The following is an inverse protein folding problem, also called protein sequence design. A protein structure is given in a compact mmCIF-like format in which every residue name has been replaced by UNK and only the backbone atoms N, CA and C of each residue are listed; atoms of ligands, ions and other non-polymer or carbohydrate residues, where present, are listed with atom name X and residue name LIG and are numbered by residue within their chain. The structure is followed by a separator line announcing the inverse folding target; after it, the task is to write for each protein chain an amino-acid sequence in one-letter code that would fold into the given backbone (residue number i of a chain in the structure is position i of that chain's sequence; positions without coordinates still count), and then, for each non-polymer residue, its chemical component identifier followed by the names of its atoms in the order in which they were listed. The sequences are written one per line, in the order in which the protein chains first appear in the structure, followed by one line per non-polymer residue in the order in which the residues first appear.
data_IF_875459685649
#
_entry.id   IF_875459685649
#
_cell.length_a   1.000
_cell.length_b   1.000
_cell.length_c   1.000
_cell.angle_alpha   90.00
_cell.angle_beta   90.00
_cell.angle_gamma   90.00
#
_symmetry.space_group_name_H-M   'P 1'
#
loop_
_entity.id
_entity.type
_entity.pdbx_description
1 polymer ?
#
# COMPACT_ATOMS: atom_id res chain seq x y z
N UNK A 1 -12.78 -5.96 7.31
CA UNK A 1 -12.55 -7.21 6.60
C UNK A 1 -13.23 -6.60 4.86
N UNK A 2 -12.50 -6.77 3.58
CA UNK A 2 -13.24 -6.67 2.43
C UNK A 2 -12.58 -7.79 1.39
N UNK A 3 -13.24 -9.25 1.82
CA UNK A 3 -12.70 -10.60 0.73
C UNK A 3 -12.23 -9.96 -0.55
N UNK A 4 -11.47 -10.35 -0.85
CA UNK A 4 -10.72 -10.09 -2.13
C UNK A 4 -10.33 -8.91 -2.70
N UNK A 5 -9.63 -7.96 -1.84
CA UNK A 5 -9.46 -6.86 -1.79
C UNK A 5 -7.96 -7.16 -1.93
N UNK A 6 -7.22 -6.87 -2.50
CA UNK A 6 -6.00 -6.63 -2.51
C UNK A 6 -4.96 -5.20 -1.53
N UNK A 7 -4.23 -5.49 -0.63
CA UNK A 7 -3.81 -4.72 -0.11
C UNK A 7 -2.20 -4.69 0.44
N UNK A 8 -1.61 -3.99 0.75
CA UNK A 8 -0.11 -3.98 1.34
C UNK A 8 -0.22 -4.61 2.95
N UNK A 9 0.61 -5.25 3.24
CA UNK A 9 0.54 -6.03 4.51
C UNK A 9 0.67 -4.53 5.45
N UNK A 10 -0.01 -4.53 6.82
CA UNK A 10 -0.12 -3.54 8.02
C UNK A 10 -1.24 -3.59 8.60
N UNK A 11 -0.86 -2.76 9.53
CA UNK A 11 -2.43 -2.72 10.67
C UNK A 11 -2.16 -1.16 11.16
N UNK A 12 -2.87 -1.35 12.49
CA UNK A 12 -2.57 -0.03 13.34
C UNK A 12 -1.48 -0.09 14.38
N UNK A 13 -0.96 1.34 14.19
CA UNK A 13 0.04 2.16 15.74
C UNK A 13 -0.20 1.06 17.02
N UNK A 14 0.62 0.35 17.51
CA UNK A 14 -0.10 0.05 18.77
C UNK A 14 0.99 0.98 19.77
N UNK A 15 0.48 1.64 20.60
CA UNK A 15 1.08 2.23 22.14
C UNK A 15 1.76 3.27 21.24
N UNK A 16 3.41 3.27 21.68
CA UNK A 16 4.11 4.28 21.30
C UNK A 16 5.22 4.06 19.77
N UNK A 17 4.72 3.35 19.25
CA UNK A 17 5.36 2.51 18.40
C UNK A 17 5.49 4.11 17.03
N UNK A 18 6.76 3.73 16.27
CA UNK A 18 6.64 4.59 15.06
C UNK A 18 6.17 3.54 13.81
N UNK A 19 5.63 4.19 12.55
CA UNK A 19 5.50 3.65 11.86
C UNK A 19 6.41 2.89 10.74
N UNK A 20 7.74 3.06 10.95
CA UNK A 20 8.27 1.75 10.96
C UNK A 20 8.47 0.43 11.61
N UNK A 21 8.49 0.81 13.40
CA UNK A 21 8.18 -0.19 14.04
C UNK A 21 6.96 -1.45 13.51
N UNK A 22 6.01 -0.30 13.65
CA UNK A 22 4.45 -0.97 13.54
C UNK A 22 4.76 -2.05 11.90
N UNK A 23 5.31 -1.23 10.76
CA UNK A 23 5.66 -1.82 9.89
C UNK A 23 5.96 -3.15 9.42
N UNK A 24 7.06 -3.38 10.44
CA UNK A 24 8.26 -4.08 10.87
C UNK A 24 7.48 -5.51 11.20
N UNK A 25 6.46 -5.12 12.74
CA UNK A 25 5.86 -6.26 13.21
C UNK A 25 4.70 -6.44 12.56
N UNK A 26 3.91 -5.90 11.83
CA UNK A 26 2.91 -5.94 11.14
C UNK A 26 3.49 -7.32 9.36
N UNK A 27 4.47 -6.95 9.17
CA UNK A 27 5.06 -8.10 8.18
C UNK A 27 5.44 -9.43 8.88
N UNK A 28 6.28 -9.23 10.35
CA UNK A 28 6.16 -10.33 10.63
C UNK A 28 5.26 -11.26 11.25
N UNK A 29 4.26 -10.78 11.71
CA UNK A 29 2.77 -11.37 11.99
C UNK A 29 1.92 -11.65 10.69
N UNK A 30 1.83 -10.62 9.74
CA UNK A 30 1.25 -11.36 8.72
C UNK A 30 1.63 -12.37 7.73
N UNK A 31 2.76 -12.34 7.71
CA UNK A 31 4.04 -12.94 6.56
C UNK A 31 5.31 -13.65 6.80
N UNK A 32 5.00 -14.03 8.73
CA UNK A 32 6.67 -14.10 8.96
C UNK A 32 7.93 -13.48 8.66
N UNK A 33 7.83 -12.36 7.44
CA UNK A 33 9.25 -11.86 7.80
C UNK A 33 9.61 -10.67 7.93
N UNK A 34 10.58 -10.95 9.19
CA UNK A 34 11.43 -10.53 10.47
C UNK A 34 12.47 -9.40 9.53
N UNK A 35 12.46 -7.93 9.62
CA UNK A 35 13.38 -7.23 9.18
C UNK A 35 13.61 -6.39 10.52
N UNK A 36 14.91 -5.46 10.03
CA UNK A 36 14.85 -4.43 11.49
C UNK A 36 15.39 -2.72 10.47
N UNK A 37 15.75 -1.90 11.31
CA UNK A 37 16.10 -0.95 11.02
C UNK A 37 16.44 -0.22 10.08
N UNK A 38 17.67 -1.35 9.62
CA UNK A 38 18.66 -1.26 8.60
C UNK A 38 18.01 -1.86 7.67
N UNK A 39 16.97 -2.48 7.40
CA UNK A 39 16.27 -2.47 6.22
C UNK A 39 15.30 -1.49 5.64
N UNK A 40 15.16 -0.30 6.61
CA UNK A 40 14.35 0.74 6.38
C UNK A 40 14.57 1.52 5.19
N UNK A 41 14.00 2.28 3.79
CA UNK A 41 15.08 3.08 3.21
C UNK A 41 13.45 4.36 2.86
N UNK A 42 12.97 4.45 3.77
CA UNK A 42 12.14 5.61 4.39
C UNK A 42 10.50 5.60 3.98
N UNK A 43 9.92 6.49 4.23
CA UNK A 43 8.62 6.39 4.02
C UNK A 43 7.71 7.35 2.64
N UNK A 44 6.58 6.87 2.38
CA UNK A 44 6.26 7.58 1.16
C UNK A 44 5.15 8.84 2.05
N UNK A 45 4.06 9.78 1.41
CA UNK A 45 4.38 10.47 2.09
C UNK A 45 2.20 9.74 2.71
N UNK A 46 1.70 10.41 3.36
CA UNK A 46 0.68 9.57 4.10
C UNK A 46 -0.86 9.99 3.67
N UNK A 47 -1.49 8.99 3.22
CA UNK A 47 -2.78 8.86 2.55
C UNK A 47 -4.07 8.57 3.47
N UNK A 48 -4.89 10.10 3.78
CA UNK A 48 -6.05 10.15 4.47
C UNK A 48 -7.24 9.20 4.31
N UNK A 49 -7.49 8.83 4.53
CA UNK A 49 -9.00 7.49 4.20
C UNK A 49 -10.05 8.31 4.24
N UNK A 50 -11.01 8.00 3.75
CA UNK A 50 -12.83 8.87 3.69
C UNK A 50 -13.13 7.96 5.03
N UNK A 51 -12.62 7.11 5.96
CA UNK A 51 -13.28 6.24 6.89
C UNK A 51 -12.15 6.99 8.05
N UNK A 52 -11.59 7.83 7.92
CA UNK A 52 -10.82 8.94 8.84
C UNK A 52 -9.94 8.08 9.57
N UNK A 53 -8.92 7.47 8.84
CA UNK A 53 -7.48 7.21 9.49
C UNK A 53 -6.42 7.52 7.81
N UNK A 54 -5.28 7.10 8.83
CA UNK A 54 -4.13 8.11 7.79
C UNK A 54 -3.28 6.61 7.61
N UNK A 55 -2.72 6.40 6.46
CA UNK A 55 -1.83 5.88 5.85
C UNK A 55 -0.55 5.76 5.85
N UNK A 56 0.20 5.63 6.92
CA UNK A 56 1.99 6.15 6.21
C UNK A 56 2.79 4.82 5.80
N UNK A 57 3.03 4.75 4.48
CA UNK A 57 3.29 4.03 3.96
C UNK A 57 4.92 3.71 3.92
N UNK A 58 5.84 3.19 4.57
CA UNK A 58 6.92 2.07 4.87
C UNK A 58 7.55 1.45 4.06
N UNK A 59 8.48 2.12 3.04
CA UNK A 59 9.68 1.33 2.56
C UNK A 59 10.49 0.57 2.85
N UNK A 60 10.57 -0.69 2.38
CA UNK A 60 11.58 -2.22 3.20
C UNK A 60 12.44 -2.56 2.29
N UNK A 61 13.45 -2.99 2.58
CA UNK A 61 14.07 -3.58 1.81
C UNK A 61 14.32 -5.28 2.05
N UNK A 62 13.46 -6.59 1.60
CA UNK A 62 14.00 -7.62 2.11
C UNK A 62 15.12 -8.38 1.63
N UNK A 63 15.78 -7.68 0.87
CA UNK A 63 16.71 -8.61 0.11
C UNK A 63 16.28 -9.99 -0.60
N UNK A 64 17.49 -10.39 -0.76
CA UNK A 64 16.61 -11.96 -1.09
C UNK A 64 15.56 -12.13 -0.30
N UNK A 65 14.09 -12.21 -1.02
CA UNK A 65 13.17 -12.21 0.24
C UNK A 65 13.38 -14.02 0.05
N UNK A 66 13.78 -14.44 1.67
CA UNK A 66 13.32 -16.27 1.68
C UNK A 66 11.93 -16.51 1.27
N UNK A 67 11.63 -17.59 1.89
CA UNK A 67 10.05 -18.21 2.02
C UNK A 67 9.18 -17.49 3.14
N UNK A 68 8.07 -17.00 2.79
CA UNK A 68 7.27 -16.26 3.24
C UNK A 68 6.35 -17.09 4.17
N UNK A 69 5.72 -16.79 5.34
CA UNK A 69 5.16 -17.56 6.37
C UNK A 69 3.81 -16.93 6.61
N UNK A 70 2.35 -17.22 5.46
CA UNK A 70 1.66 -16.35 5.93
C UNK A 70 0.71 -16.80 7.05
N UNK A 71 0.09 -15.72 7.54
CA UNK A 71 -0.59 -16.06 8.60
C UNK A 71 -2.48 -16.70 8.00
N UNK A 72 -2.52 -17.47 8.38
CA UNK A 72 -4.14 -18.03 7.73
C UNK A 72 -4.80 -17.44 8.55
N UNK A 73 -4.92 -16.68 9.42
CA UNK A 73 -6.13 -15.73 10.02
C UNK A 73 -6.49 -14.90 9.79
N UNK A 74 -5.31 -14.47 8.75
CA UNK A 74 -5.30 -12.57 8.43
C UNK A 74 -4.91 -12.43 7.01
N UNK A 75 -4.11 -13.44 6.36
CA UNK A 75 -3.87 -13.43 4.66
C UNK A 75 -4.38 -14.57 4.48
N UNK A 76 -5.33 -14.26 3.28
CA UNK A 76 -6.02 -15.49 2.77
C UNK A 76 -4.62 -15.62 1.24
N UNK A 77 -4.18 -14.92 0.69
CA UNK A 77 -3.42 -14.88 -0.62
C UNK A 77 -2.04 -14.30 -0.63
N UNK A 78 -0.79 -14.98 -1.07
CA UNK A 78 0.00 -13.50 -1.06
C UNK A 78 0.42 -13.69 -2.39
N UNK A 79 0.81 -12.62 -2.98
CA UNK A 79 1.14 -12.17 -4.41
C UNK A 79 2.74 -11.42 -4.37
N UNK A 80 3.56 -12.11 -5.09
CA UNK A 80 5.15 -11.12 -5.01
C UNK A 80 4.49 -10.84 -6.71
N UNK A 81 4.59 -9.48 -6.75
CA UNK A 81 4.34 -8.52 -7.49
C UNK A 81 5.65 -7.53 -8.23
N UNK A 82 5.84 -8.55 -9.34
CA UNK A 82 7.27 -7.52 -10.27
C UNK A 82 7.30 -6.24 -10.83
N UNK A 83 8.35 -5.40 -10.10
CA UNK A 83 8.01 -3.51 -10.09
C UNK A 83 7.70 -3.34 -11.66
N UNK A 84 8.28 -4.21 -12.62
CA UNK A 84 7.65 -3.89 -14.18
C UNK A 84 5.87 -4.01 -14.20
N UNK A 85 5.65 -4.62 -13.32
CA UNK A 85 3.69 -4.48 -13.09
C UNK A 85 3.01 -3.92 -12.77
N UNK A 86 3.73 -3.24 -11.48
CA UNK A 86 3.56 -1.67 -11.23
C UNK A 86 3.81 -0.61 -11.77
N UNK A 87 4.76 -0.38 -12.59
CA UNK A 87 5.22 0.34 -13.66
C UNK A 87 4.42 0.90 -15.10
N UNK A 88 3.19 1.21 -14.95
CA UNK A 88 1.97 0.97 -15.78
C UNK A 88 1.26 2.33 -15.51
N UNK A 89 0.59 3.19 -15.88
CA UNK A 89 -0.20 4.12 -16.01
C UNK A 89 -1.58 4.33 -15.31
N UNK A 90 -1.59 4.89 -14.04
CA UNK A 90 -2.64 4.60 -13.68
C UNK A 90 -4.00 5.29 -14.17
N UNK A 91 -5.17 4.81 -14.03
CA UNK A 91 -6.54 5.32 -14.52
C UNK A 91 -7.05 6.58 -13.61
N UNK A 92 -7.39 7.89 -13.84
CA UNK A 92 -7.86 8.58 -13.22
C UNK A 92 -9.21 8.80 -13.84
N UNK A 93 -10.05 8.75 -12.59
CA UNK A 93 -12.20 9.14 -12.86
C UNK A 93 -12.29 9.87 -12.46
N UNK A 94 -13.24 10.37 -12.68
CA UNK A 94 -14.17 11.69 -12.32
C UNK A 94 -15.62 11.28 -11.79
N UNK A 95 -16.08 11.24 -10.65
CA UNK A 95 -17.05 10.70 -10.17
C UNK A 95 -17.91 11.84 -9.17
N UNK A 96 -19.24 11.85 -9.26
CA UNK A 96 -20.27 13.43 -8.87
C UNK A 96 -20.22 13.86 -7.32
N UNK A 97 -19.55 12.64 -6.69
CA UNK A 97 -19.21 12.68 -5.08
C UNK A 97 -18.32 13.34 -4.73
N UNK A 98 -17.09 13.72 -5.70
CA UNK A 98 -16.01 14.61 -5.14
C UNK A 98 -14.86 14.69 -6.70
N UNK A 99 -14.76 16.12 -6.18
CA UNK A 99 -14.05 17.09 -7.19
C UNK A 99 -12.91 16.38 -7.58
N UNK A 100 -12.23 15.85 -6.47
CA UNK A 100 -11.12 14.86 -6.77
C UNK A 100 -10.91 13.84 -7.19
N UNK A 101 -9.54 13.35 -7.95
CA UNK A 101 -9.77 12.17 -9.11
C UNK A 101 -9.74 10.90 -8.54
N UNK A 102 -10.04 10.22 -8.83
CA UNK A 102 -10.09 8.73 -8.24
C UNK A 102 -9.69 7.77 -9.17
N UNK A 103 -8.26 7.37 -8.27
CA UNK A 103 -7.33 6.80 -8.56
C UNK A 103 -7.35 5.13 -8.90
N UNK A 104 -7.02 4.69 -10.28
CA UNK A 104 -7.38 2.78 -10.62
C UNK A 104 -6.01 2.72 -11.07
N UNK A 105 -4.90 1.64 -10.14
CA UNK A 105 -4.09 1.15 -11.09
C UNK A 105 -4.53 -0.01 -11.18
N UNK A 106 -4.23 -0.17 -13.02
CA UNK A 106 -3.79 -2.06 -13.54
C UNK A 106 -2.91 -3.00 -12.70
N UNK A 107 -4.04 -3.82 -12.52
CA UNK A 107 -2.31 -5.17 -11.66
C UNK A 107 -2.55 -6.44 -11.83
N UNK A 108 -2.63 -7.25 -12.50
CA UNK A 108 -2.65 -8.70 -12.87
C UNK A 108 -3.90 -8.04 -14.13
N UNK A 109 -5.45 -9.00 -13.76
CA UNK A 109 -6.36 -9.17 -14.36
C UNK A 109 -7.06 -8.39 -13.86
N UNK A 110 -6.70 -7.29 -12.95
CA UNK A 110 -7.88 -6.63 -12.47
C UNK A 110 -7.29 -4.81 -11.87
N UNK A 111 -8.38 -4.01 -11.28
CA UNK A 111 -7.67 -2.45 -11.00
C UNK A 111 -8.02 -2.94 -9.61
N UNK A 112 -6.76 -1.80 -8.79
CA UNK A 112 -6.57 -2.32 -7.73
C UNK A 112 -6.68 -0.25 -7.22
N UNK A 113 -7.76 -0.19 -6.42
CA UNK A 113 -8.34 1.35 -6.07
C UNK A 113 -7.27 2.11 -4.51
N UNK A 114 -7.27 3.42 -4.53
CA UNK A 114 -7.03 3.70 -3.39
C UNK A 114 -7.72 3.27 -2.24
N UNK A 115 -6.94 3.11 -0.87
CA UNK A 115 -5.68 3.62 -0.84
C UNK A 115 -4.24 2.83 -1.30
N UNK A 116 -4.27 1.49 -1.56
CA UNK A 116 -3.71 1.02 -2.22
C UNK A 116 -3.05 1.16 -3.65
N UNK A 117 -4.21 1.53 -4.98
CA UNK A 117 -2.99 2.09 -5.86
C UNK A 117 -2.63 3.30 -6.03
N UNK A 118 -3.02 4.28 -4.49
CA UNK A 118 -2.19 5.47 -4.26
C UNK A 118 -1.04 5.20 -3.95
N UNK A 119 -0.56 4.41 -2.84
CA UNK A 119 0.60 4.40 -2.14
C UNK A 119 1.77 3.56 -3.86
N UNK A 120 1.25 1.95 -4.29
CA UNK A 120 2.14 1.62 -5.92
C UNK A 120 2.18 2.83 -6.96
N UNK A 121 1.48 3.76 -6.82
CA UNK A 121 1.98 4.52 -7.94
C UNK A 121 2.30 5.92 -7.44
N UNK A 122 2.82 6.17 -6.11
CA UNK A 122 3.43 6.96 -5.51
C UNK A 122 5.45 6.56 -5.68
N UNK A 123 5.13 5.06 -4.99
CA UNK A 123 5.95 4.29 -5.43
C UNK A 123 7.01 4.32 -6.69
N UNK A 124 5.92 3.68 -7.74
CA UNK A 124 6.48 3.87 -9.37
C UNK A 124 7.18 5.31 -9.37
N UNK A 125 6.40 6.45 -9.35
CA UNK A 125 6.67 7.64 -9.39
C UNK A 125 7.85 8.40 -8.87
N UNK A 126 8.31 7.94 -7.18
CA UNK A 126 9.02 8.51 -6.53
C UNK A 126 10.43 7.28 -6.75
N UNK A 127 10.36 5.86 -6.48
CA UNK A 127 11.27 4.89 -6.47
C UNK A 127 12.09 4.80 -7.67
N UNK A 128 11.08 4.36 -8.92
CA UNK A 128 11.84 3.62 -9.91
C UNK A 128 11.60 4.92 -11.12
N UNK A 129 10.79 5.90 -11.18
CA UNK A 129 11.61 7.03 -11.93
C UNK A 129 12.00 8.88 -11.38
N UNK A 130 12.22 8.45 -9.68
CA UNK A 130 12.70 9.87 -9.17
C UNK A 130 11.69 10.86 -9.60
N UNK A 131 10.25 10.84 -9.55
CA UNK A 131 9.76 12.02 -9.66
C UNK A 131 9.12 12.59 -8.52
N UNK A 132 8.75 13.41 -7.96
CA UNK A 132 8.19 14.04 -6.89
C UNK A 132 6.78 13.74 -7.46
N UNK A 133 5.89 13.18 -6.59
CA UNK A 133 4.63 13.15 -6.91
C UNK A 133 3.85 13.21 -5.31
N UNK A 134 3.02 13.78 -5.08
CA UNK A 134 1.60 13.84 -3.59
C UNK A 134 0.75 12.93 -4.54
N UNK A 135 0.10 12.32 -3.57
CA UNK A 135 -0.94 11.38 -3.67
C UNK A 135 -2.35 11.71 -2.59
N UNK A 136 -1.73 12.46 -1.55
CA UNK A 136 -2.94 12.44 -0.53
C UNK A 136 -4.06 13.15 -0.95
N UNK A 137 -3.83 13.73 -2.29
CA UNK A 137 -5.22 14.33 -3.27
C UNK A 137 -6.13 13.73 -4.10
N UNK A 138 -5.54 12.39 -4.15
CA UNK A 138 -6.30 10.89 -4.99
C UNK A 138 -7.58 10.57 -4.14
N UNK A 139 -8.54 10.46 -4.67
CA UNK A 139 -9.81 9.94 -4.16
C UNK A 139 -10.15 8.25 -3.77
N UNK A 140 -10.36 8.13 -3.35
CA UNK A 140 -11.15 6.46 -3.22
C UNK A 140 -12.58 6.12 -3.58
N UNK A 141 -12.67 5.25 -4.40
CA UNK A 141 -13.82 4.75 -5.24
C UNK A 141 -15.18 4.77 -4.03
N UNK A 142 -16.66 5.23 -4.39
CA UNK A 142 -17.87 5.26 -3.53
C UNK A 142 -17.95 3.86 -2.71
N UNK A 143 -17.85 3.12 -2.93
CA UNK A 143 -18.10 1.76 -2.57
C UNK A 143 -16.87 1.40 -1.01
N UNK A 144 -15.73 2.17 -1.05
CA UNK A 144 -14.85 2.34 -0.14
C UNK A 144 -14.95 2.98 0.93
N UNK A 145 -16.03 4.10 1.11
CA UNK A 145 -16.27 4.83 1.62
C UNK A 145 -17.13 4.57 3.24
N UNK A 146 -17.07 3.26 3.20
CA UNK A 146 -17.95 2.97 4.20
C UNK A 146 -17.03 2.19 5.43
#
# INVERSE_FOLDING_TARGET
QHPGQWALPGGRVDGAESAGQTARRELAEELGLHLTDADELGMLDDYPTRSGYVITPVVLWAGVAGELTPNPDEVGEVHRVPLAAIDVEPRFLTIPESDAPVIQLPLFDRFVHAPTAAVLHQFREVVLHGRATRVAHLEQPVFAWR
#
